data_IF_911636843881
#
_entry.id   IF_911636843881
#
_cell.length_a   1.000
_cell.length_b   1.000
_cell.length_c   1.000
_cell.angle_alpha   90.00
_cell.angle_beta   90.00
_cell.angle_gamma   90.00
#
_symmetry.space_group_name_H-M   'P 1'
#
loop_
_entity.id
_entity.type
_entity.pdbx_description
1 polymer ?
#
# COMPACT_ATOMS: atom_id res chain seq x y z
N UNK A 1 -51.89 42.99 -56.60
CA UNK A 1 -51.31 43.21 -55.62
C UNK A 1 -51.79 43.42 -54.39
N UNK A 2 -51.51 42.54 -53.97
CA UNK A 2 -51.31 41.93 -52.59
C UNK A 2 -50.14 41.30 -51.91
N UNK A 3 -49.49 42.01 -50.87
CA UNK A 3 -48.41 41.53 -50.14
C UNK A 3 -48.68 40.06 -49.44
N UNK A 4 -47.70 39.47 -49.37
CA UNK A 4 -47.77 38.17 -48.24
C UNK A 4 -46.43 38.56 -47.35
N UNK A 5 -46.86 39.27 -45.93
CA UNK A 5 -46.30 39.33 -44.86
C UNK A 5 -45.84 37.00 -44.20
N UNK A 6 -44.56 37.40 -44.64
CA UNK A 6 -43.75 36.08 -44.16
C UNK A 6 -43.57 36.38 -42.67
N UNK A 7 -44.03 35.70 -41.68
CA UNK A 7 -43.90 36.06 -40.27
C UNK A 7 -42.82 34.68 -39.79
N UNK A 8 -41.93 35.38 -39.85
CA UNK A 8 -40.62 34.00 -39.28
C UNK A 8 -40.96 33.74 -37.68
N UNK A 9 -40.89 32.76 -37.15
CA UNK A 9 -40.98 32.26 -35.69
C UNK A 9 -39.89 31.81 -35.14
N UNK A 10 -39.11 32.69 -34.58
CA UNK A 10 -37.63 32.76 -34.00
C UNK A 10 -38.23 31.77 -32.27
N UNK A 11 -37.36 30.37 -32.57
CA UNK A 11 -37.25 29.62 -31.25
C UNK A 11 -36.62 30.05 -30.22
N UNK A 12 -36.65 30.38 -30.03
CA UNK A 12 -35.57 30.93 -28.46
C UNK A 12 -35.46 29.43 -28.04
N UNK A 13 -34.29 28.47 -28.48
CA UNK A 13 -33.48 27.36 -27.17
C UNK A 13 -32.97 28.03 -25.91
N UNK A 14 -33.54 28.10 -24.77
CA UNK A 14 -32.89 28.21 -23.40
C UNK A 14 -32.10 27.17 -23.32
N UNK A 15 -31.00 27.76 -23.33
CA UNK A 15 -29.89 26.70 -22.59
C UNK A 15 -29.50 27.43 -21.14
N UNK A 16 -30.28 26.43 -20.63
CA UNK A 16 -30.04 26.41 -18.98
C UNK A 16 -28.77 26.57 -18.49
N UNK A 17 -27.32 27.08 -18.82
CA UNK A 17 -26.26 26.95 -17.89
C UNK A 17 -26.96 26.55 -16.46
N UNK A 18 -26.19 25.42 -16.11
CA UNK A 18 -26.09 25.61 -14.50
C UNK A 18 -24.98 26.07 -14.26
N UNK A 19 -24.78 27.38 -13.59
CA UNK A 19 -23.64 27.21 -12.84
C UNK A 19 -23.51 26.81 -12.02
N UNK A 20 -22.38 26.05 -11.06
CA UNK A 20 -21.95 24.84 -10.27
C UNK A 20 -21.01 26.59 -9.80
N UNK A 21 -21.51 27.32 -9.14
CA UNK A 21 -21.05 27.93 -7.83
C UNK A 21 -19.87 27.35 -6.99
N UNK A 22 -18.44 27.15 -7.23
CA UNK A 22 -17.57 26.67 -5.99
C UNK A 22 -17.88 27.53 -4.80
N UNK A 23 -18.93 27.06 -3.68
CA UNK A 23 -18.66 27.26 -2.38
C UNK A 23 -17.12 27.21 -1.94
N UNK A 24 -16.48 28.46 -2.02
CA UNK A 24 -15.41 28.37 -1.30
C UNK A 24 -15.58 28.18 0.41
N UNK A 25 -15.46 27.27 0.53
CA UNK A 25 -15.25 26.77 2.07
C UNK A 25 -14.42 27.53 2.73
N UNK A 26 -14.31 28.51 3.76
CA UNK A 26 -13.88 29.39 4.41
C UNK A 26 -12.75 28.23 5.27
N UNK A 27 -11.17 27.76 5.27
CA UNK A 27 -10.77 27.75 6.17
C UNK A 27 -10.99 27.39 7.82
N UNK A 28 -12.52 27.49 7.94
CA UNK A 28 -12.28 27.30 8.87
C UNK A 28 -11.81 25.83 9.73
N UNK A 29 -11.04 26.08 10.25
CA UNK A 29 -10.51 24.85 11.21
C UNK A 29 -12.01 23.61 11.56
N UNK A 30 -11.35 22.19 10.79
CA UNK A 30 -11.83 21.48 10.49
C UNK A 30 -11.81 21.09 12.08
N UNK A 31 -12.98 21.17 12.76
CA UNK A 31 -13.01 20.07 14.21
C UNK A 31 -12.79 18.54 13.99
N UNK A 32 -11.77 18.53 14.80
CA UNK A 32 -11.38 16.84 14.81
C UNK A 32 -12.38 16.39 15.35
N UNK A 33 -13.23 15.00 14.94
CA UNK A 33 -14.45 14.38 15.29
C UNK A 33 -15.49 14.92 14.92
N UNK A 34 -16.15 15.80 14.69
CA UNK A 34 -17.53 15.78 14.03
C UNK A 34 -17.92 15.80 12.67
N UNK A 35 -18.17 14.70 12.57
CA UNK A 35 -19.07 14.09 11.25
C UNK A 35 -18.26 12.62 10.71
N UNK A 36 -18.91 12.02 9.44
CA UNK A 36 -18.43 11.21 8.93
C UNK A 36 -17.31 11.07 7.59
N UNK A 37 -16.24 10.62 8.06
CA UNK A 37 -15.45 10.72 6.64
C UNK A 37 -14.65 9.53 6.54
N UNK A 38 -13.98 9.10 5.37
CA UNK A 38 -13.24 7.95 5.14
C UNK A 38 -11.82 8.40 4.39
N UNK A 39 -10.84 7.81 4.72
CA UNK A 39 -9.43 8.92 4.30
C UNK A 39 -8.88 7.79 3.65
N UNK A 40 -8.46 7.70 2.68
CA UNK A 40 -7.59 6.80 1.57
C UNK A 40 -6.04 7.75 2.00
N UNK A 41 -5.48 7.45 2.14
CA UNK A 41 -4.17 7.43 2.87
C UNK A 41 -3.13 7.30 1.28
N UNK A 42 -2.54 8.35 0.98
CA UNK A 42 -1.92 8.15 0.07
C UNK A 42 -0.63 7.14 -0.27
N UNK A 43 -1.05 6.37 -1.27
CA UNK A 43 0.27 5.54 -1.47
C UNK A 43 0.97 6.31 -2.65
N UNK A 44 2.28 6.76 -2.54
CA UNK A 44 2.88 6.47 -3.72
C UNK A 44 3.73 5.08 -3.95
N UNK A 45 3.66 4.14 -3.56
CA UNK A 45 3.99 2.96 -4.21
C UNK A 45 3.67 3.26 -5.29
N UNK A 46 4.51 2.76 -6.12
CA UNK A 46 4.19 1.91 -7.80
C UNK A 46 3.34 1.03 -7.94
N UNK A 47 3.48 -0.28 -6.85
CA UNK A 47 2.98 -1.47 -6.94
C UNK A 47 1.29 -1.22 -6.72
N UNK A 48 1.21 0.38 -5.20
CA UNK A 48 -0.43 0.35 -4.48
C UNK A 48 -0.02 -0.09 -3.34
N UNK A 49 -0.72 -0.08 -2.54
CA UNK A 49 -0.78 -0.51 -1.22
C UNK A 49 -2.21 0.17 -0.50
N UNK A 50 -2.48 -0.27 0.81
CA UNK A 50 -4.07 0.05 1.51
C UNK A 50 -3.56 0.57 3.07
N UNK A 51 -4.28 1.55 3.11
CA UNK A 51 -4.08 2.40 4.46
C UNK A 51 -5.55 3.25 4.65
N UNK A 52 -6.62 2.82 5.07
CA UNK A 52 -7.74 3.28 4.86
C UNK A 52 -8.33 3.98 6.49
N UNK A 53 -8.53 5.00 6.81
CA UNK A 53 -8.49 5.43 8.30
C UNK A 53 -10.49 5.68 7.92
N UNK A 54 -11.17 5.36 9.02
CA UNK A 54 -12.43 6.07 9.32
C UNK A 54 -12.77 6.57 10.25
N UNK A 55 -13.52 7.59 10.09
CA UNK A 55 -13.42 8.87 10.97
C UNK A 55 -14.71 8.75 11.50
N UNK A 56 -15.80 8.52 12.49
CA UNK A 56 -17.42 8.92 12.66
C UNK A 56 -17.38 9.10 14.89
N UNK A 57 -17.68 10.25 14.26
CA UNK A 57 -18.01 11.23 15.20
C UNK A 57 -16.93 11.51 16.80
N UNK A 58 -15.50 11.51 16.40
CA UNK A 58 -14.89 11.23 17.56
C UNK A 58 -14.15 9.88 17.63
N UNK A 59 -14.79 8.82 17.22
CA UNK A 59 -14.50 7.02 16.88
C UNK A 59 -13.45 6.99 15.76
N UNK A 60 -12.69 6.47 15.41
CA UNK A 60 -11.47 6.22 14.43
C UNK A 60 -11.02 4.45 14.33
N UNK A 61 -10.93 4.22 13.21
CA UNK A 61 -10.71 2.78 12.92
C UNK A 61 -9.59 2.85 12.03
N UNK A 62 -8.69 2.14 11.50
CA UNK A 62 -8.16 1.62 10.52
C UNK A 62 -8.13 0.34 9.60
N UNK A 63 -8.54 0.05 8.51
CA UNK A 63 -8.43 -0.81 7.28
C UNK A 63 -7.42 -0.76 6.74
N UNK A 64 -6.49 -1.98 6.77
CA UNK A 64 -5.16 -1.96 6.18
C UNK A 64 -4.26 -0.73 7.33
N UNK A 65 -3.09 -1.29 7.07
CA UNK A 65 -1.87 -0.15 7.79
C UNK A 65 -0.76 0.29 6.74
N UNK A 66 -1.13 -0.46 5.35
CA UNK A 66 -0.14 0.16 4.48
C UNK A 66 1.04 -1.10 4.17
N UNK A 67 2.49 -0.56 3.59
CA UNK A 67 3.85 -1.11 3.05
C UNK A 67 4.61 -0.43 4.27
N UNK A 68 5.63 -1.22 5.08
CA UNK A 68 6.46 -0.64 5.91
C UNK A 68 7.76 -1.35 5.19
N UNK A 69 9.26 -1.00 5.97
CA UNK A 69 10.58 -0.88 5.46
C UNK A 69 11.35 -2.59 6.07
N UNK A 70 10.52 -3.14 7.15
CA UNK A 70 11.31 -4.15 7.40
C UNK A 70 10.92 -5.05 7.08
N UNK A 71 11.73 -5.79 6.65
CA UNK A 71 11.72 -7.43 5.85
C UNK A 71 12.80 -8.29 6.42
N UNK A 72 12.34 -9.71 6.11
CA UNK A 72 12.92 -10.41 6.83
C UNK A 72 14.64 -10.38 5.69
N UNK A 73 15.60 -10.58 6.22
CA UNK A 73 17.02 -10.55 6.16
C UNK A 73 17.83 -12.05 5.88
N UNK A 74 16.58 -13.03 6.03
CA UNK A 74 16.77 -14.35 5.18
C UNK A 74 17.39 -15.15 6.56
N UNK A 75 17.91 -14.34 7.92
CA UNK A 75 18.94 -15.09 9.11
C UNK A 75 18.22 -16.38 10.04
N UNK A 76 16.73 -15.84 10.01
CA UNK A 76 16.03 -16.35 10.82
C UNK A 76 15.31 -17.48 9.42
N UNK A 77 15.45 -18.69 9.59
CA UNK A 77 14.76 -19.35 8.48
C UNK A 77 13.16 -19.14 8.92
N UNK A 78 12.55 -19.47 9.87
CA UNK A 78 10.90 -18.88 9.98
C UNK A 78 10.75 -17.98 8.32
N UNK A 79 11.68 -16.83 8.11
CA UNK A 79 11.89 -16.25 7.04
C UNK A 79 12.82 -15.90 6.39
N UNK A 80 12.72 -16.74 5.24
CA UNK A 80 14.01 -17.31 4.28
C UNK A 80 13.60 -16.24 2.92
N UNK A 81 14.58 -16.16 2.83
CA UNK A 81 14.77 -14.88 1.70
C UNK A 81 14.05 -15.50 0.90
N UNK A 82 13.36 -14.59 0.26
CA UNK A 82 12.30 -15.03 -1.38
C UNK A 82 12.32 -13.79 -1.82
N UNK A 83 11.68 -14.61 -3.54
CA UNK A 83 11.14 -13.40 -4.48
C UNK A 83 10.47 -12.34 -3.98
N UNK A 84 10.29 -11.13 -4.38
CA UNK A 84 9.83 -10.31 -4.71
C UNK A 84 10.05 -9.62 -2.86
N UNK A 85 10.34 -10.08 -2.32
CA UNK A 85 10.63 -8.82 -0.75
C UNK A 85 12.00 -8.21 -1.62
N UNK A 86 12.00 -6.42 -1.54
CA UNK A 86 12.53 -5.52 -2.06
C UNK A 86 12.60 -4.48 -1.80
N UNK A 87 13.40 -3.78 -1.26
CA UNK A 87 13.40 -2.32 -0.99
C UNK A 87 12.87 -1.55 -2.54
N UNK A 88 13.13 -1.97 -3.36
CA UNK A 88 12.46 -1.18 -4.60
C UNK A 88 11.46 -0.16 -4.29
N UNK A 89 10.24 -0.43 -3.98
CA UNK A 89 8.61 -0.46 -3.93
C UNK A 89 8.31 0.60 -2.63
N UNK A 90 9.44 -0.08 -1.32
CA UNK A 90 9.25 0.40 0.04
C UNK A 90 9.39 2.14 -0.16
N UNK A 91 8.28 3.04 -0.54
CA UNK A 91 7.71 4.27 -0.44
C UNK A 91 7.24 5.13 0.69
N UNK A 92 7.66 5.28 2.03
CA UNK A 92 7.53 5.72 3.30
C UNK A 92 5.90 6.17 3.82
N UNK A 93 5.25 5.04 2.97
CA UNK A 93 3.80 4.58 3.44
C UNK A 93 3.45 4.89 5.08
N UNK A 94 4.52 4.36 5.85
CA UNK A 94 4.28 4.86 7.51
C UNK A 94 4.57 5.97 7.67
N UNK A 95 5.43 6.71 7.77
CA UNK A 95 5.57 8.07 8.14
C UNK A 95 4.04 9.16 7.65
N UNK A 96 3.63 8.56 6.22
CA UNK A 96 2.27 9.83 5.55
C UNK A 96 1.46 9.05 6.41
N UNK A 97 1.19 8.00 6.77
CA UNK A 97 0.09 6.98 7.66
C UNK A 97 -0.03 7.99 9.17
N UNK A 98 1.15 7.88 9.58
CA UNK A 98 1.39 8.27 10.86
C UNK A 98 1.10 9.84 11.25
N UNK A 99 1.63 10.83 10.21
CA UNK A 99 1.65 12.02 10.14
C UNK A 99 0.26 12.73 9.60
N UNK A 100 -0.43 11.76 8.68
CA UNK A 100 -2.11 12.02 8.95
C UNK A 100 -2.91 11.62 10.04
N UNK A 101 -2.24 10.64 10.84
CA UNK A 101 -3.45 10.29 11.81
C UNK A 101 -2.99 11.33 12.98
N UNK A 102 -1.75 11.78 12.90
CA UNK A 102 -1.74 12.92 13.81
C UNK A 102 -1.83 14.15 13.70
N UNK A 103 -2.37 14.80 12.38
CA UNK A 103 -2.84 16.09 11.76
C UNK A 103 -4.10 15.96 11.99
N UNK A 104 -5.36 13.95 12.00
CA UNK A 104 -6.42 14.14 12.44
C UNK A 104 -7.02 14.44 13.79
N UNK A 105 -5.83 14.23 14.31
CA UNK A 105 -5.72 14.05 16.04
C UNK A 105 -6.20 12.53 16.87
N UNK A 106 -5.83 11.68 16.17
CA UNK A 106 -6.04 10.17 16.45
C UNK A 106 -5.42 9.66 17.29
N UNK A 107 -5.63 10.08 18.96
CA UNK A 107 -5.03 8.97 20.03
C UNK A 107 -5.58 7.53 20.18
N UNK A 108 -6.79 7.05 19.95
CA UNK A 108 -7.24 6.03 20.21
C UNK A 108 -7.78 5.39 18.72
N UNK A 109 -7.86 4.22 18.47
CA UNK A 109 -8.40 3.55 17.28
C UNK A 109 -9.19 2.43 17.89
N UNK A 110 -10.46 2.31 16.96
CA UNK A 110 -11.42 1.52 18.31
C UNK A 110 -11.17 0.06 17.94
N UNK A 111 -10.78 -0.15 16.58
CA UNK A 111 -10.19 -1.29 16.21
C UNK A 111 -9.39 -0.85 15.25
N UNK A 112 -8.62 -2.13 14.71
CA UNK A 112 -7.31 -2.01 13.55
C UNK A 112 -7.84 -2.81 12.63
N UNK A 113 -8.22 -3.54 11.29
CA UNK A 113 -8.49 -4.46 10.88
C UNK A 113 -7.24 -4.81 9.43
N UNK A 114 -6.53 -6.14 9.71
CA UNK A 114 -5.93 -6.19 7.80
C UNK A 114 -6.72 -7.17 7.87
N UNK A 115 -7.10 -6.77 6.40
CA UNK A 115 -7.64 -7.60 5.23
C UNK A 115 -7.02 -9.15 4.85
N UNK A 116 -5.71 -8.62 4.63
CA UNK A 116 -4.87 -10.06 4.28
C UNK A 116 -3.58 -9.65 4.97
N UNK A 117 -2.73 -10.79 4.35
CA UNK A 117 -1.31 -10.41 5.21
C UNK A 117 -0.30 -10.13 4.57
N UNK A 118 -0.63 -9.63 3.28
CA UNK A 118 0.38 -8.92 2.54
C UNK A 118 0.91 -7.51 2.90
N UNK A 119 1.88 -7.46 2.75
CA UNK A 119 3.34 -6.41 3.46
C UNK A 119 2.34 -4.94 3.02
N UNK A 120 1.68 -5.14 2.06
CA UNK A 120 1.52 -3.50 1.15
C UNK A 120 -0.28 -3.49 1.87
N UNK A 121 -0.66 -4.26 3.17
CA UNK A 121 -1.67 -4.22 4.04
C UNK A 121 -1.44 -3.85 5.46
N UNK A 122 -0.66 -5.08 6.04
CA UNK A 122 -0.01 -4.82 7.39
C UNK A 122 0.83 -5.03 7.51
N UNK A 123 2.04 -4.71 6.87
CA UNK A 123 3.19 -4.11 6.84
C UNK A 123 3.44 -3.17 8.36
N UNK A 124 2.57 -1.52 7.86
CA UNK A 124 2.80 -0.50 9.06
C UNK A 124 1.96 -1.21 10.04
N UNK A 125 1.58 -2.54 10.69
CA UNK A 125 0.52 -2.98 11.76
C UNK A 125 1.16 -2.72 13.42
N UNK A 126 2.61 -3.20 13.07
CA UNK A 126 3.59 -3.21 14.30
C UNK A 126 3.59 -1.54 14.88
N UNK A 127 4.03 -0.66 14.22
CA UNK A 127 4.42 0.49 14.38
C UNK A 127 3.12 1.31 14.67
N UNK A 128 1.84 1.17 14.27
CA UNK A 128 0.46 1.28 14.01
C UNK A 128 0.25 0.98 15.89
N UNK A 129 0.32 -0.68 15.97
CA UNK A 129 0.03 -0.70 17.66
C UNK A 129 0.68 -0.54 18.45
N UNK A 130 2.21 -0.51 18.35
CA UNK A 130 3.02 0.39 18.77
C UNK A 130 2.93 2.02 19.45
N UNK A 131 2.42 2.48 18.39
CA UNK A 131 2.07 4.19 18.76
C UNK A 131 1.15 4.41 19.15
N UNK A 132 0.03 3.85 18.57
CA UNK A 132 -1.31 4.31 19.05
C UNK A 132 -2.00 3.11 20.08
N UNK A 133 -3.25 3.97 20.61
CA UNK A 133 -4.42 2.98 21.66
C UNK A 133 -4.86 2.03 20.78
N UNK A 134 -5.30 0.95 20.70
CA UNK A 134 -6.22 0.20 20.08
C UNK A 134 -6.97 -0.69 20.76
N UNK A 135 -8.07 -0.87 20.83
CA UNK A 135 -9.08 -1.93 21.69
C UNK A 135 -8.86 -2.89 21.07
N UNK A 136 -8.98 -3.34 19.67
CA UNK A 136 -8.71 -4.80 19.05
C UNK A 136 -8.44 -4.51 17.47
N UNK A 137 -7.49 -5.77 17.18
CA UNK A 137 -7.29 -6.13 16.31
C UNK A 137 -7.75 -7.50 15.41
N UNK A 138 -8.40 -7.18 14.35
CA UNK A 138 -9.11 -8.03 13.71
C UNK A 138 -8.01 -8.14 12.38
N UNK A 139 -7.38 -10.14 12.65
CA UNK A 139 -6.71 -10.66 10.93
C UNK A 139 -6.86 -11.64 11.02
N UNK A 140 -7.27 -12.26 10.14
CA UNK A 140 -7.37 -14.14 10.17
C UNK A 140 -5.79 -15.01 10.47
N UNK A 141 -6.42 -16.08 11.03
CA UNK A 141 -4.59 -16.84 11.08
C UNK A 141 -4.27 -16.98 9.86
N UNK A 142 -2.93 -17.43 9.64
CA UNK A 142 -2.20 -17.30 8.75
C UNK A 142 -1.06 -18.28 8.67
N UNK A 143 -0.16 -19.11 7.70
CA UNK A 143 0.59 -19.65 7.73
C UNK A 143 0.88 -20.01 6.12
N UNK A 144 2.56 -20.24 6.32
CA UNK A 144 2.74 -20.15 5.00
C UNK A 144 2.52 -21.50 4.34
N UNK A 145 2.01 -22.43 4.81
CA UNK A 145 1.47 -23.83 4.25
C UNK A 145 0.61 -23.59 3.40
N UNK A 146 0.04 -22.58 3.62
CA UNK A 146 -1.21 -22.89 3.09
C UNK A 146 -1.56 -21.93 1.85
N UNK A 147 -0.32 -21.21 1.48
CA UNK A 147 -0.39 -20.90 0.00
C UNK A 147 0.23 -21.95 -0.93
N UNK A 148 -0.30 -22.21 -2.28
CA UNK A 148 0.17 -22.55 -3.20
C UNK A 148 1.01 -22.17 -4.37
N UNK A 149 1.37 -21.19 -4.09
CA UNK A 149 1.97 -19.93 -5.53
C UNK A 149 3.13 -19.66 -4.61
N UNK A 150 4.34 -20.11 -5.05
CA UNK A 150 5.45 -19.15 -4.84
C UNK A 150 5.90 -17.79 -4.61
N UNK A 151 4.75 -17.15 -6.00
CA UNK A 151 4.79 -15.98 -5.94
C UNK A 151 3.67 -15.26 -5.20
N UNK A 152 3.27 -16.02 -4.12
CA UNK A 152 2.37 -15.45 -3.39
C UNK A 152 3.17 -15.29 -1.72
N UNK A 153 3.71 -16.11 -1.82
CA UNK A 153 4.56 -16.31 -0.32
C UNK A 153 5.18 -14.60 0.09
N UNK A 154 5.69 -14.26 -0.28
CA UNK A 154 6.58 -12.98 -0.25
C UNK A 154 7.11 -12.85 1.34
N UNK A 155 6.81 -12.49 2.50
CA UNK A 155 7.12 -12.06 4.12
C UNK A 155 6.42 -11.93 4.74
N UNK A 156 5.17 -12.32 4.09
CA UNK A 156 3.56 -12.86 4.56
C UNK A 156 3.52 -13.00 6.42
N UNK A 157 4.32 -14.20 6.34
CA UNK A 157 5.04 -14.54 7.58
C UNK A 157 5.39 -13.68 8.87
N UNK A 158 6.58 -13.05 8.11
CA UNK A 158 7.17 -12.12 8.99
C UNK A 158 6.14 -11.04 9.24
N UNK A 159 5.33 -10.17 8.49
CA UNK A 159 4.52 -9.39 9.15
C UNK A 159 3.75 -9.67 9.91
N UNK A 160 2.95 -10.74 9.65
CA UNK A 160 1.76 -11.62 10.03
C UNK A 160 2.87 -11.43 11.82
N UNK A 161 3.87 -12.38 12.40
CA UNK A 161 4.46 -12.55 12.93
C UNK A 161 4.67 -11.08 13.94
N UNK A 162 4.90 -10.23 13.56
CA UNK A 162 5.34 -8.70 13.81
C UNK A 162 4.08 -8.00 13.56
N UNK A 163 2.83 -8.02 13.67
CA UNK A 163 1.86 -7.41 14.31
C UNK A 163 1.26 -8.22 15.50
N UNK A 164 1.27 -9.98 15.15
CA UNK A 164 0.37 -9.95 16.47
C UNK A 164 1.48 -10.06 17.92
N UNK A 165 2.83 -9.78 17.42
CA UNK A 165 3.77 -9.37 18.67
C UNK A 165 4.01 -8.70 19.35
N UNK A 166 3.22 -7.22 18.11
CA UNK A 166 3.22 -5.69 18.41
C UNK A 166 1.94 -5.66 19.38
N UNK A 167 0.79 -6.27 19.15
CA UNK A 167 -0.81 -6.40 19.71
C UNK A 167 -0.43 -7.35 20.90
N UNK A 168 0.73 -8.12 20.86
CA UNK A 168 1.13 -9.11 22.42
C UNK A 168 1.34 -7.73 23.05
N UNK A 169 2.89 -7.19 22.59
CA UNK A 169 3.28 -6.22 23.95
C UNK A 169 2.30 -5.14 24.53
N UNK A 170 1.32 -4.61 23.96
CA UNK A 170 1.13 -3.69 24.12
C UNK A 170 -0.85 -3.90 24.69
N UNK A 171 -0.74 -5.24 25.00
CA UNK A 171 -2.28 -5.98 25.31
C UNK A 171 -3.27 -5.87 24.66
N UNK A 172 -3.38 -5.43 23.39
CA UNK A 172 -4.71 -5.40 22.02
C UNK A 172 -5.16 -6.58 22.10
N UNK A 173 -6.71 -6.79 22.41
CA UNK A 173 -7.23 -7.86 21.47
C UNK A 173 -7.04 -8.04 20.84
N UNK A 174 -6.47 -9.52 20.54
CA UNK A 174 -6.68 -10.00 19.01
C UNK A 174 -7.90 -10.89 18.45
N UNK A 175 -8.13 -10.15 17.76
CA UNK A 175 -9.89 -11.37 17.35
C UNK A 175 -9.16 -12.39 15.61
N UNK A 176 -8.79 -13.44 15.81
CA UNK A 176 -8.49 -14.24 14.75
C UNK A 176 -9.36 -15.57 14.15
N UNK A 177 -10.90 -15.54 15.29
CA UNK A 177 -11.57 -16.30 14.55
C UNK A 177 -12.73 -15.54 14.85
N UNK A 178 -13.08 -14.29 14.00
CA UNK A 178 -14.35 -13.58 13.96
C UNK A 178 -15.78 -14.38 13.95
N UNK A 179 -16.53 -14.71 14.85
CA UNK A 179 -17.51 -15.22 14.91
C UNK A 179 -18.66 -14.43 14.07
N UNK A 180 -19.55 -14.72 13.89
CA UNK A 180 -21.52 -14.44 13.29
C UNK A 180 -21.50 -13.32 13.86
N UNK A 181 -21.61 -13.61 15.58
CA UNK A 181 -22.05 -12.06 16.65
C UNK A 181 -21.39 -11.18 16.24
N UNK A 182 -19.96 -11.29 16.41
CA UNK A 182 -18.82 -10.28 16.05
C UNK A 182 -18.58 -9.52 14.50
N UNK A 183 -19.46 -9.68 13.46
CA UNK A 183 -18.75 -9.64 12.33
C UNK A 183 -20.16 -8.28 12.00
N UNK A 184 -20.85 -8.03 12.66
CA UNK A 184 -21.47 -6.77 12.65
C UNK A 184 -21.40 -5.84 13.79
N UNK A 185 -20.82 -5.09 13.40
CA UNK A 185 -21.08 -4.11 15.10
C UNK A 185 -21.01 -2.60 14.67
N UNK A 186 -21.13 -1.54 15.35
CA UNK A 186 -20.92 0.02 15.34
C UNK A 186 -19.46 0.71 15.81
N UNK A 187 -19.01 1.84 14.50
CA UNK A 187 -18.02 2.53 15.34
C UNK A 187 -19.00 4.06 15.00
N UNK A 188 -19.25 5.06 16.22
CA UNK A 188 -19.58 5.93 16.23
C UNK A 188 -20.86 6.07 15.45
N UNK A 189 -21.28 6.78 14.21
CA UNK A 189 -22.78 6.93 13.47
C UNK A 189 -22.24 5.21 12.25
N UNK A 190 -21.07 4.88 12.04
CA UNK A 190 -21.16 3.88 11.03
C UNK A 190 -21.37 2.64 11.34
N UNK A 191 -22.29 2.01 10.93
CA UNK A 191 -22.47 0.39 10.89
C UNK A 191 -21.59 -0.70 10.19
N UNK A 192 -20.78 -1.51 10.73
CA UNK A 192 -19.65 -2.23 9.83
C UNK A 192 -20.41 -3.48 9.94
N UNK A 193 -20.30 -4.34 8.88
CA UNK A 193 -20.38 -5.58 8.65
C UNK A 193 -19.08 -5.90 7.94
N UNK A 194 -18.60 -7.03 8.61
CA UNK A 194 -17.63 -8.13 7.84
C UNK A 194 -18.11 -9.14 7.03
N UNK A 195 -17.65 -9.71 6.20
CA UNK A 195 -17.43 -10.57 4.77
C UNK A 195 -16.19 -11.28 4.87
N UNK A 196 -16.25 -12.29 4.67
CA UNK A 196 -15.20 -13.55 4.17
C UNK A 196 -14.10 -13.42 5.48
N UNK A 197 -14.62 -13.27 6.56
CA UNK A 197 -14.07 -13.24 7.92
C UNK A 197 -13.67 -14.47 8.46
N UNK A 198 -14.53 -15.47 7.72
CA UNK A 198 -13.94 -16.93 8.66
C UNK A 198 -13.24 -17.50 8.37
N UNK A 199 -12.17 -18.12 9.23
CA UNK A 199 -11.00 -19.31 8.57
C UNK A 199 -11.94 -20.52 8.19
N UNK A 200 -11.38 -21.23 6.72
CA UNK A 200 -11.70 -21.98 6.47
C UNK A 200 -10.49 -23.11 6.53
N UNK A 201 -10.79 -24.54 6.99
CA UNK A 201 -10.34 -25.55 7.58
C UNK A 201 -10.33 -26.24 6.28
N UNK A 202 -9.06 -26.96 6.12
CA UNK A 202 -9.32 -28.50 5.67
C UNK A 202 -9.59 -29.78 6.08
N UNK A 203 -9.84 -30.98 5.22
CA UNK A 203 -9.82 -32.21 5.97
C UNK A 203 -9.28 -32.81 6.25
N UNK A 204 -8.04 -32.03 6.82
CA UNK A 204 -6.97 -32.37 7.61
C UNK A 204 -6.32 -31.29 8.73
N UNK A 205 -7.83 -30.58 9.39
CA UNK A 205 -7.76 -29.90 10.24
C UNK A 205 -6.79 -28.41 10.14
N UNK A 206 -6.40 -28.39 8.84
CA UNK A 206 -5.22 -27.07 8.56
C UNK A 206 -6.24 -26.13 7.89
N UNK A 207 -5.43 -24.66 8.22
CA UNK A 207 -5.95 -23.67 6.73
C UNK A 207 -6.12 -24.12 5.59
N UNK A 208 -7.65 -24.05 4.95
CA UNK A 208 -7.77 -24.39 3.54
C UNK A 208 -6.69 -24.10 2.38
N UNK A 209 -5.80 -24.42 2.22
CA UNK A 209 -4.91 -24.24 0.93
C UNK A 209 -5.42 -22.93 -0.31
N UNK A 210 -4.72 -22.07 -0.44
CA UNK A 210 -5.47 -21.20 -1.79
C UNK A 210 -4.28 -20.63 -2.16
N UNK A 211 -4.27 -20.39 -3.66
CA UNK A 211 -3.32 -19.79 -4.49
C UNK A 211 -2.48 -18.58 -4.06
N UNK A 212 -3.27 -17.43 -3.24
CA UNK A 212 -2.55 -16.75 -3.04
C UNK A 212 -3.44 -16.04 -1.28
N UNK A 213 -2.98 -14.88 -0.42
CA UNK A 213 -3.77 -14.73 0.62
C UNK A 213 -4.73 -13.58 -0.28
N UNK A 214 -4.64 -12.93 -1.02
CA UNK A 214 -5.93 -12.04 -1.48
C UNK A 214 -6.67 -12.31 -1.55
N UNK A 215 -7.45 -14.18 -2.08
CA UNK A 215 -8.64 -14.74 -1.57
C UNK A 215 -9.20 -14.83 -0.34
N UNK A 216 -7.92 -14.38 0.51
CA UNK A 216 -8.61 -14.34 2.03
C UNK A 216 -8.73 -13.05 2.54
N UNK A 217 -9.09 -11.95 2.07
CA UNK A 217 -9.51 -10.60 2.13
C UNK A 217 -10.38 -10.85 3.03
N UNK A 218 -10.40 -9.99 3.97
CA UNK A 218 -11.55 -9.69 5.12
C UNK A 218 -12.04 -8.32 4.54
N UNK A 219 -13.73 -8.33 4.16
CA UNK A 219 -14.20 -7.51 3.21
C UNK A 219 -15.03 -6.73 4.39
N UNK A 220 -14.92 -5.20 4.61
CA UNK A 220 -15.73 -4.28 5.11
C UNK A 220 -16.80 -3.63 4.67
N UNK A 221 -18.05 -3.62 4.62
CA UNK A 221 -18.93 -3.11 4.05
C UNK A 221 -19.51 -1.83 5.29
N UNK A 222 -19.18 -0.78 5.02
CA UNK A 222 -19.96 0.38 5.80
C UNK A 222 -20.71 1.00 5.33
N UNK A 223 -21.63 1.15 6.02
CA UNK A 223 -22.88 1.61 6.09
C UNK A 223 -23.16 3.34 7.12
N UNK A 224 -23.67 4.59 7.02
CA UNK A 224 -23.29 5.57 7.37
C UNK A 224 -24.06 7.27 6.13
N UNK A 225 -24.96 7.22 7.13
CA UNK A 225 -25.56 8.76 6.34
C UNK A 225 -26.54 8.02 5.29
N UNK A 226 -26.75 6.81 5.00
CA UNK A 226 -27.61 6.18 4.17
C UNK A 226 -26.38 5.99 3.01
N UNK A 227 -25.45 5.68 3.13
CA UNK A 227 -24.53 5.21 2.28
C UNK A 227 -23.50 3.97 2.40
N UNK A 228 -23.60 3.37 1.42
CA UNK A 228 -22.86 2.37 1.74
C UNK A 228 -21.52 2.11 0.88
N UNK A 229 -20.40 1.67 1.69
CA UNK A 229 -18.99 1.95 1.21
C UNK A 229 -18.64 0.43 1.44
N UNK A 230 -17.97 -0.07 0.62
CA UNK A 230 -17.07 -1.39 0.04
C UNK A 230 -15.60 -1.00 0.29
N UNK A 231 -15.06 -1.98 1.24
CA UNK A 231 -13.73 -2.15 1.66
C UNK A 231 -12.95 -4.01 1.26
N UNK A 232 -12.79 -3.98 0.46
CA UNK A 232 -12.10 -5.72 0.15
C UNK A 232 -11.34 -6.02 0.15
N UNK A 233 -10.29 -4.91 0.57
CA UNK A 233 -8.82 -4.77 0.41
C UNK A 233 -8.18 -5.89 -1.08
N UNK A 234 -7.56 -6.58 -1.10
CA UNK A 234 -7.13 -7.61 -2.42
C UNK A 234 -8.25 -8.62 -2.72
N UNK A 235 -9.07 -8.26 -2.27
CA UNK A 235 -10.15 -9.70 -2.77
C UNK A 235 -10.35 -10.65 -4.06
N UNK A 236 -9.94 -11.40 -3.89
CA UNK A 236 -9.59 -11.70 -5.90
C UNK A 236 -10.80 -12.92 -5.66
N UNK A 237 -10.94 -13.60 -7.40
CA UNK A 237 -12.17 -14.39 -7.41
C UNK A 237 -11.16 -15.75 -7.42
N UNK A 238 -10.22 -15.90 -7.46
CA UNK A 238 -9.72 -17.51 -7.69
C UNK A 238 -10.06 -18.45 -6.59
N UNK A 239 -10.61 -18.12 -5.74
CA UNK A 239 -11.51 -19.01 -5.05
C UNK A 239 -13.11 -18.81 -5.28
N UNK A 240 -13.63 -18.05 -6.22
CA UNK A 240 -14.90 -17.65 -6.02
C UNK A 240 -15.42 -16.80 -5.23
N UNK A 241 -14.43 -15.75 -4.74
CA UNK A 241 -14.97 -14.87 -4.02
C UNK A 241 -16.11 -13.86 -3.95
N UNK A 242 -15.49 -13.20 -5.03
CA UNK A 242 -16.57 -12.24 -6.03
C UNK A 242 -17.82 -12.93 -6.09
N UNK A 243 -17.66 -13.69 -7.24
CA UNK A 243 -19.39 -14.88 -7.24
C UNK A 243 -20.09 -14.91 -6.31
N UNK A 244 -19.44 -15.44 -5.12
CA UNK A 244 -20.28 -15.54 -3.82
C UNK A 244 -20.40 -14.18 -3.23
N UNK A 245 -19.79 -13.48 -2.92
CA UNK A 245 -19.87 -12.17 -2.18
C UNK A 245 -20.88 -10.96 -2.76
N UNK A 246 -20.52 -11.27 -4.29
CA UNK A 246 -21.49 -9.41 -5.03
C UNK A 246 -22.52 -9.77 -5.03
N UNK A 247 -23.58 -11.13 -4.97
CA UNK A 247 -25.06 -10.95 -4.63
C UNK A 247 -25.36 -10.62 -3.01
N UNK A 248 -24.91 -11.14 -2.57
CA UNK A 248 -24.94 -10.50 -0.94
C UNK A 248 -24.45 -9.04 -0.63
N UNK A 249 -23.56 -8.84 -1.15
CA UNK A 249 -23.19 -7.32 -0.66
C UNK A 249 -24.36 -6.49 -1.16
N UNK A 250 -24.72 -6.70 -2.79
CA UNK A 250 -25.17 -5.91 -3.35
C UNK A 250 -24.78 -4.92 -3.83
N UNK A 251 -25.78 -3.80 -3.84
CA UNK A 251 -25.20 -1.98 -4.35
C UNK A 251 -24.97 -1.64 -3.19
N UNK A 252 -23.89 -0.73 -3.68
CA UNK A 252 -22.85 0.32 -2.84
C UNK A 252 -22.58 1.53 -3.75
N UNK A 253 -22.15 2.58 -3.13
CA UNK A 253 -22.27 4.11 -3.47
C UNK A 253 -21.01 3.81 -3.85
N UNK A 254 -19.91 3.48 -3.19
CA UNK A 254 -18.62 3.75 -3.07
C UNK A 254 -17.64 2.36 -2.96
N UNK A 255 -16.94 2.26 -3.74
CA UNK A 255 -16.65 0.75 -3.89
C UNK A 255 -14.65 0.73 -3.76
N UNK A 256 -14.05 0.74 -2.60
CA UNK A 256 -12.41 0.17 -2.77
C UNK A 256 -11.72 -0.70 -3.82
N UNK A 257 -11.49 -0.67 -4.80
CA UNK A 257 -10.76 -0.79 -6.27
C UNK A 257 -9.69 -1.96 -5.41
N UNK A 258 -10.49 -3.36 -5.58
CA UNK A 258 -9.60 -4.70 -5.05
C UNK A 258 -8.33 -4.65 -5.98
N UNK A 259 -7.43 -5.25 -5.51
CA UNK A 259 -6.22 -5.42 -5.36
C UNK A 259 -5.14 -4.37 -6.54
N UNK A 260 -5.29 -2.92 -5.80
CA UNK A 260 -5.36 -1.68 -5.82
C UNK A 260 -4.85 -1.51 -7.65
N UNK A 261 -4.49 -2.08 -8.70
CA UNK A 261 -4.54 -2.43 -10.32
C UNK A 261 -4.99 -3.36 -10.60
N UNK A 262 -5.52 -3.30 -11.90
CA UNK A 262 -6.32 -4.19 -12.33
C UNK A 262 -5.78 -5.92 -12.84
N UNK A 263 -6.04 -6.52 -11.58
CA UNK A 263 -5.29 -8.12 -11.56
C UNK A 263 -6.71 -8.76 -12.16
N UNK A 264 -5.99 -9.60 -13.29
CA UNK A 264 -7.28 -9.94 -14.56
C UNK A 264 -7.81 -11.67 -13.50
N UNK A 265 -7.91 -11.40 -12.09
CA UNK A 265 -8.39 -12.51 -11.31
C UNK A 265 -10.11 -11.84 -10.45
N UNK A 266 -9.26 -10.34 -9.90
CA UNK A 266 -10.14 -9.39 -9.39
C UNK A 266 -11.18 -8.23 -10.19
N UNK A 267 -12.38 -7.56 -9.46
CA UNK A 267 -12.83 -6.77 -9.92
C UNK A 267 -13.76 -7.51 -11.36
N UNK A 268 -14.26 -8.69 -11.31
CA UNK A 268 -14.71 -9.20 -12.64
C UNK A 268 -16.26 -8.22 -12.84
N UNK A 269 -16.34 -8.31 -14.02
CA UNK A 269 -17.65 -7.83 -14.25
C UNK A 269 -19.40 -8.29 -13.73
N UNK A 270 -19.14 -9.00 -13.35
CA UNK A 270 -20.21 -9.89 -12.48
C UNK A 270 -20.39 -9.00 -10.85
N UNK A 271 -18.93 -8.93 -10.72
CA UNK A 271 -19.02 -8.41 -9.45
C UNK A 271 -19.29 -6.73 -9.10
N UNK A 272 -18.81 -6.18 -10.14
CA UNK A 272 -19.04 -4.90 -10.48
C UNK A 272 -20.41 -4.44 -10.57
N UNK A 273 -20.98 -5.49 -11.14
CA UNK A 273 -22.40 -5.77 -11.92
C UNK A 273 -22.85 -5.54 -10.70
N UNK A 274 -23.34 -6.26 -9.71
CA UNK A 274 -23.56 -6.57 -8.48
C UNK A 274 -23.95 -5.56 -7.40
N UNK A 275 -22.33 -4.80 -7.58
CA UNK A 275 -22.11 -4.30 -6.49
C UNK A 275 -22.87 -2.44 -6.95
N UNK A 276 -22.68 -2.30 -8.47
CA UNK A 276 -22.80 -1.39 -8.99
C UNK A 276 -23.11 -0.13 -8.37
N UNK A 277 -21.52 0.15 -7.84
CA UNK A 277 -21.09 1.60 -7.30
C UNK A 277 -21.28 3.17 -8.30
N UNK A 278 -21.42 3.96 -7.58
CA UNK A 278 -21.53 4.83 -8.41
C UNK A 278 -19.96 5.95 -8.35
N UNK A 279 -18.75 4.82 -7.97
CA UNK A 279 -17.62 5.57 -7.24
C UNK A 279 -16.85 4.26 -7.35
N UNK A 280 -15.45 4.33 -7.57
CA UNK A 280 -14.49 3.37 -7.61
C UNK A 280 -13.49 4.48 -7.25
N UNK A 281 -12.53 3.96 -6.02
CA UNK A 281 -11.51 4.63 -5.70
C UNK A 281 -9.81 3.28 -5.61
N UNK A 282 -9.13 3.91 -6.74
CA UNK A 282 -7.70 2.71 -6.45
C UNK A 282 -6.92 3.35 -5.83
N UNK A 283 -6.46 2.75 -5.36
CA UNK A 283 -5.31 2.72 -3.95
C UNK A 283 -3.58 2.76 -4.66
N UNK A 284 -3.45 3.15 -5.83
CA UNK A 284 -2.21 2.67 -6.39
C UNK A 284 -2.11 4.09 -7.18
N UNK A 285 -0.51 4.64 -7.37
CA UNK A 285 0.12 5.37 -8.34
C UNK A 285 -0.50 5.85 -10.03
N UNK A 286 -0.37 4.46 -9.96
CA UNK A 286 -1.39 4.06 -11.32
C UNK A 286 -2.50 4.10 -12.02
N UNK A 287 -2.45 4.47 -13.41
CA UNK A 287 -4.04 4.15 -13.85
C UNK A 287 -4.46 2.72 -13.77
N UNK A 288 -6.09 2.19 -14.28
CA UNK A 288 -6.43 1.21 -14.34
C UNK A 288 -5.61 0.74 -15.40
N UNK A 289 -5.21 -0.42 -15.34
CA UNK A 289 -3.88 -0.77 -16.50
C UNK A 289 -4.47 -1.14 -17.81
N UNK A 290 -5.94 -1.88 -17.58
CA UNK A 290 -6.86 -2.12 -18.98
C UNK A 290 -7.71 -1.61 -19.49
N UNK A 291 -7.65 -1.28 -20.58
CA UNK A 291 -8.38 -0.39 -21.71
C UNK A 291 -9.90 -0.58 -21.26
N UNK A 292 -10.13 -2.34 -21.57
CA UNK A 292 -11.25 -2.41 -21.72
C UNK A 292 -11.93 -2.39 -20.13
N UNK A 293 -11.37 -2.31 -19.19
CA UNK A 293 -11.83 -2.47 -18.12
C UNK A 293 -12.66 -0.89 -17.58
N UNK A 294 -11.08 0.23 -18.00
CA UNK A 294 -12.13 1.67 -17.85
C UNK A 294 -12.94 1.77 -19.25
N UNK A 295 -13.15 1.56 -20.07
CA UNK A 295 -13.97 1.43 -21.00
C UNK A 295 -15.40 0.48 -20.05
N UNK A 296 -15.82 -0.14 -20.05
CA UNK A 296 -16.64 -0.94 -19.21
C UNK A 296 -17.35 0.54 -17.59
N UNK A 297 -16.36 0.54 -17.14
CA UNK A 297 -16.58 1.54 -16.24
C UNK A 297 -17.02 2.75 -16.64
N UNK A 298 -17.04 3.50 -17.41
CA UNK A 298 -17.56 4.33 -18.12
C UNK A 298 -18.90 3.99 -18.40
N UNK A 299 -19.12 3.31 -19.57
CA UNK A 299 -20.39 2.82 -20.35
C UNK A 299 -21.42 2.72 -19.02
N UNK A 300 -21.06 2.36 -18.06
CA UNK A 300 -21.50 2.19 -16.49
C UNK A 300 -22.16 3.62 -15.82
N UNK A 301 -21.15 4.37 -15.98
CA UNK A 301 -21.17 6.10 -15.78
C UNK A 301 -19.93 5.93 -13.83
N UNK A 302 -19.69 5.15 -14.14
CA UNK A 302 -18.91 4.84 -12.78
C UNK A 302 -17.53 5.07 -12.55
N UNK A 303 -17.87 6.62 -12.38
CA UNK A 303 -16.43 8.11 -11.28
C UNK A 303 -14.85 6.50 -10.96
N UNK A 304 -14.07 6.71 -11.58
CA UNK A 304 -12.58 6.46 -10.76
C UNK A 304 -11.88 7.42 -10.83
N UNK A 305 -11.64 7.27 -8.84
CA UNK A 305 -10.96 8.27 -8.59
C UNK A 305 -9.29 7.65 -7.97
N UNK A 306 -8.95 7.99 -8.20
CA UNK A 306 -7.40 7.61 -7.42
C UNK A 306 -7.08 8.42 -6.67
N UNK A 307 -6.71 7.55 -5.19
CA UNK A 307 -6.26 7.91 -4.06
C UNK A 307 -5.09 8.69 -3.95
N UNK A 308 -4.79 9.51 -4.40
CA UNK A 308 -3.58 10.02 -4.38
C UNK A 308 -3.54 11.21 -4.73
N UNK A 309 -2.93 12.28 -3.86
CA UNK A 309 -2.68 13.51 -3.42
C UNK A 309 -1.31 13.72 -3.91
N UNK A 310 -1.27 15.01 -5.02
CA UNK A 310 0.13 15.47 -5.01
C UNK A 310 0.99 16.07 -3.51
N UNK A 311 -0.42 16.72 -2.93
CA UNK A 311 0.22 18.04 -1.95
C UNK A 311 -0.43 17.65 -0.58
N UNK A 312 -1.48 16.27 -0.06
CA UNK A 312 -1.78 15.75 1.05
C UNK A 312 -1.05 14.72 1.11
N UNK A 313 -0.85 13.77 2.98
CA UNK A 313 -1.16 12.60 2.57
C UNK A 313 -2.28 11.63 2.36
N UNK A 314 -3.54 12.12 2.24
CA UNK A 314 -4.54 11.02 1.98
C UNK A 314 -5.48 12.60 0.91
N UNK A 315 -6.22 11.00 0.53
CA UNK A 315 -7.57 11.32 -0.27
C UNK A 315 -8.99 11.50 0.71
N UNK A 316 -9.63 12.46 1.26
CA UNK A 316 -10.37 12.80 2.12
C UNK A 316 -12.13 12.74 1.85
N UNK A 317 -12.68 12.32 1.90
CA UNK A 317 -14.17 12.59 1.63
C UNK A 317 -14.66 12.25 3.09
N UNK A 318 -15.71 13.60 3.28
CA UNK A 318 -16.96 14.02 3.82
C UNK A 318 -17.77 12.86 3.28
N UNK A 319 -19.23 12.39 4.26
CA UNK A 319 -19.66 11.58 3.73
C UNK A 319 -21.20 11.74 4.49
N UNK A 320 -22.44 11.97 3.59
CA UNK A 320 -23.55 13.01 4.53
C UNK A 320 -24.35 12.09 3.40
N UNK A 321 -25.62 12.61 3.71
CA UNK A 321 -27.02 11.99 3.30
C UNK A 321 -27.13 12.47 1.87
N UNK A 322 -26.47 13.15 1.26
CA UNK A 322 -26.14 13.98 -0.27
C UNK A 322 -25.10 12.95 -1.06
N UNK A 323 -23.97 12.44 -0.32
CA UNK A 323 -22.79 12.27 -1.10
C UNK A 323 -21.80 11.61 -0.37
N UNK A 324 -20.78 11.57 -1.16
CA UNK A 324 -19.25 12.18 -0.67
C UNK A 324 -18.66 13.58 -1.17
N UNK A 325 -18.20 14.04 -0.65
CA UNK A 325 -17.27 15.56 -0.58
C UNK A 325 -15.82 15.26 -0.45
N UNK A 326 -15.51 15.36 -1.67
CA UNK A 326 -13.62 15.44 -1.23
C UNK A 326 -13.18 16.43 -0.54
N UNK A 327 -12.70 16.49 0.90
CA UNK A 327 -12.50 17.51 1.30
C UNK A 327 -11.06 17.85 1.53
N UNK A 328 -9.67 16.55 1.13
CA UNK A 328 -8.56 16.85 0.89
C UNK A 328 -7.88 17.81 1.07
N UNK A 329 -8.33 19.30 0.66
CA UNK A 329 -7.19 20.28 0.03
C UNK A 329 -7.79 20.90 1.53
N UNK A 330 -8.48 20.30 2.57
CA UNK A 330 -8.73 21.16 4.27
C UNK A 330 -7.73 20.86 4.84
N UNK A 331 -6.73 19.67 4.59
CA UNK A 331 -5.94 19.16 5.24
C UNK A 331 -4.20 20.04 4.79
N UNK A 332 -3.91 19.62 5.94
CA UNK A 332 -2.03 20.36 5.18
C UNK A 332 -2.07 20.12 4.12
N UNK A 333 -1.05 20.69 3.50
CA UNK A 333 0.23 20.27 2.49
C UNK A 333 1.05 19.55 3.52
N UNK A 334 1.76 18.33 2.44
CA UNK A 334 3.06 17.81 3.28
C UNK A 334 3.98 18.68 2.73
N UNK A 335 4.71 19.05 4.14
CA UNK A 335 6.08 19.75 4.29
C UNK A 335 7.24 19.93 3.21
N UNK A 336 7.23 21.14 2.80
CA UNK A 336 8.22 21.27 1.79
C UNK A 336 9.26 21.59 2.33
N UNK A 337 10.61 20.78 2.57
CA UNK A 337 11.49 21.49 3.57
C UNK A 337 12.57 21.05 2.42
N UNK A 338 14.34 22.02 2.53
CA UNK A 338 15.45 21.50 1.74
C UNK A 338 15.68 19.82 2.68
N UNK A 339 16.02 19.09 1.53
CA UNK A 339 16.46 18.03 1.55
C UNK A 339 18.03 17.92 2.35
N UNK A 340 18.17 17.46 3.40
CA UNK A 340 19.72 17.70 3.53
C UNK A 340 20.31 16.16 4.65
N UNK A 341 21.22 16.60 5.13
CA UNK A 341 22.08 15.29 5.80
C UNK A 341 21.82 15.76 7.26
N UNK A 342 21.53 14.82 8.21
CA UNK A 342 21.61 14.85 9.29
C UNK A 342 22.26 14.08 10.20
N UNK A 343 22.32 14.24 11.72
CA UNK A 343 22.34 13.18 12.66
C UNK A 343 21.28 13.08 14.05
N UNK A 344 20.70 11.80 14.21
CA UNK A 344 20.59 11.45 15.23
C UNK A 344 20.71 10.21 15.62
N UNK A 345 20.87 10.01 16.92
CA UNK A 345 20.93 8.75 17.88
C UNK A 345 22.60 8.71 17.47
N UNK A 346 23.76 9.26 16.74
CA UNK A 346 24.84 8.66 16.79
C UNK A 346 24.82 8.49 14.96
N UNK A 347 24.00 8.41 14.44
CA UNK A 347 24.03 7.42 13.39
C UNK A 347 23.63 9.16 11.82
N UNK A 348 23.99 9.20 10.90
CA UNK A 348 24.14 9.70 9.88
C UNK A 348 22.59 9.53 8.75
N UNK A 349 21.53 10.65 8.73
CA UNK A 349 20.35 9.93 8.37
C UNK A 349 20.01 11.18 6.77
N UNK A 350 19.11 11.15 6.59
CA UNK A 350 19.15 12.72 5.03
C UNK A 350 17.72 12.39 4.65
N UNK A 351 17.36 13.67 4.95
CA UNK A 351 15.84 14.20 4.79
C UNK A 351 15.18 14.33 3.49
N UNK A 352 14.06 13.98 3.24
CA UNK A 352 13.73 14.54 1.92
C UNK A 352 13.03 15.55 1.75
N UNK A 353 12.95 15.89 0.27
CA UNK A 353 12.23 17.34 0.24
C UNK A 353 10.91 17.71 0.47
N UNK A 354 10.63 16.39 0.67
CA UNK A 354 8.94 16.00 1.23
C UNK A 354 8.58 15.98 2.95
N UNK A 355 10.26 16.26 3.11
CA UNK A 355 10.54 16.15 4.85
C UNK A 355 10.17 14.94 5.79
N UNK A 356 10.28 13.92 4.74
CA UNK A 356 10.51 12.09 5.13
C UNK A 356 11.94 12.23 5.37
N UNK A 357 12.13 10.84 5.76
CA UNK A 357 13.88 10.32 6.25
C UNK A 357 13.72 9.86 4.82
N UNK A 358 15.08 9.53 4.26
CA UNK A 358 15.41 8.68 3.53
C UNK A 358 15.64 7.47 3.71
N UNK A 359 15.16 6.24 3.19
CA UNK A 359 15.19 4.88 3.33
C UNK A 359 15.77 4.14 2.32
N UNK A 360 15.90 2.87 2.07
CA UNK A 360 16.67 2.00 1.32
C UNK A 360 17.34 2.64 0.24
N UNK A 361 17.46 2.82 -1.27
CA UNK A 361 18.64 3.27 -2.21
C UNK A 361 17.80 4.84 -2.35
N UNK A 362 19.33 5.57 -2.07
CA UNK A 362 18.66 7.13 -2.60
C UNK A 362 19.70 7.80 -3.38
N UNK A 363 19.78 8.44 -4.37
CA UNK A 363 20.78 8.92 -5.00
C UNK A 363 20.99 10.16 -4.52
N UNK A 364 22.19 10.86 -4.22
CA UNK A 364 22.30 12.05 -3.93
C UNK A 364 23.63 12.69 -4.10
N UNK A 365 23.28 13.52 -4.30
CA UNK A 365 24.73 14.18 -5.20
C UNK A 365 25.59 13.38 -5.88
N UNK A 366 24.64 12.30 -6.81
CA UNK A 366 25.16 11.80 -7.98
C UNK A 366 25.81 10.70 -7.23
N UNK A 367 26.10 10.05 -6.08
CA UNK A 367 26.24 9.00 -5.44
C UNK A 367 24.88 8.15 -4.82
N UNK A 368 25.31 7.05 -5.03
CA UNK A 368 23.99 6.17 -4.28
C UNK A 368 24.50 5.98 -2.99
N UNK A 369 23.40 5.78 -1.69
CA UNK A 369 23.50 5.71 -0.72
C UNK A 369 22.37 4.41 -0.33
N UNK A 370 22.71 3.83 0.70
CA UNK A 370 21.90 3.14 1.37
C UNK A 370 21.46 3.22 2.66
N UNK A 371 19.78 3.49 3.16
CA UNK A 371 19.53 3.63 4.89
C UNK A 371 19.02 2.48 5.07
N UNK A 372 18.77 2.40 5.95
CA UNK A 372 18.04 0.62 6.69
C UNK A 372 16.46 1.36 6.85
N UNK A 373 16.08 1.03 7.46
CA UNK A 373 14.16 0.84 7.87
C UNK A 373 14.27 1.52 8.97
N UNK A 374 15.65 2.06 9.49
CA UNK A 374 15.48 3.25 10.76
C UNK A 374 16.38 4.71 10.21
N UNK A 375 16.16 4.73 8.84
CA UNK A 375 17.03 5.93 8.06
C UNK A 375 17.99 6.05 8.46
N UNK A 376 19.19 4.93 9.15
CA UNK A 376 20.52 5.23 9.38
C UNK A 376 21.22 4.82 8.10
N UNK A 377 21.97 5.55 7.52
CA UNK A 377 22.80 5.35 6.29
C UNK A 377 24.19 4.48 6.76
N UNK A 378 23.56 3.77 6.09
CA UNK A 378 24.85 2.29 5.71
C UNK A 378 26.36 2.63 5.34
N UNK A 379 27.11 2.02 6.30
CA UNK A 379 28.81 2.47 6.12
C UNK A 379 29.12 0.77 5.64
N UNK A 380 30.64 0.66 5.41
CA UNK A 380 32.03 0.32 4.90
C UNK A 380 31.13 -1.81 5.32
N UNK A 381 30.13 -2.02 4.23
CA UNK A 381 29.66 -3.14 4.20
C UNK A 381 29.16 -4.33 2.54
N UNK A 382 29.04 -4.96 2.63
CA UNK A 382 28.26 -5.36 1.87
C UNK A 382 26.88 -5.44 2.05
N UNK A 383 25.80 -5.45 0.81
CA UNK A 383 24.22 -5.53 1.08
C UNK A 383 24.02 -6.75 -0.19
N UNK A 384 23.37 -7.57 0.75
CA UNK A 384 22.68 -8.51 -0.07
C UNK A 384 21.35 -8.02 -0.15
N UNK A 385 21.19 -7.61 -1.52
CA UNK A 385 19.61 -7.46 -1.83
C UNK A 385 18.95 -8.18 -3.04
N UNK A 386 18.14 -8.26 -2.80
CA UNK A 386 17.59 -9.48 -3.92
C UNK A 386 17.12 -8.33 -5.27
N UNK A 387 17.15 -8.39 -6.85
CA UNK A 387 17.19 -7.94 -7.63
C UNK A 387 15.55 -8.37 -7.77
N UNK A 388 14.74 -7.28 -7.87
CA UNK A 388 13.34 -7.59 -8.33
C UNK A 388 13.33 -8.02 -9.80
N UNK A 389 12.85 -9.41 -10.17
CA UNK A 389 12.50 -9.92 -11.38
C UNK A 389 13.49 -10.02 -12.85
N UNK A 390 14.59 -10.12 -12.66
CA UNK A 390 15.36 -11.02 -13.29
C UNK A 390 16.66 -11.96 -13.13
N UNK A 391 16.73 -11.89 -11.63
CA UNK A 391 18.13 -12.46 -10.94
C UNK A 391 17.59 -13.36 -10.32
N UNK A 392 17.05 -14.66 -9.64
CA UNK A 392 17.19 -15.54 -8.49
C UNK A 392 18.00 -15.18 -7.72
N UNK A 393 19.10 -15.08 -8.05
CA UNK A 393 20.32 -14.58 -7.08
C UNK A 393 20.04 -13.24 -6.68
N UNK A 394 20.35 -12.90 -5.57
CA UNK A 394 20.28 -11.53 -4.98
C UNK A 394 21.67 -10.79 -5.43
N UNK A 395 21.98 -9.56 -5.86
CA UNK A 395 22.78 -8.54 -5.76
C UNK A 395 23.84 -8.60 -4.74
N UNK A 396 24.88 -8.44 -4.72
CA UNK A 396 25.52 -7.77 -3.57
C UNK A 396 26.42 -6.33 -4.38
N UNK A 397 26.16 -5.62 -2.96
CA UNK A 397 26.36 -4.35 -3.17
C UNK A 397 27.45 -3.68 -2.14
N UNK A 398 28.47 -3.23 -2.32
CA UNK A 398 29.54 -2.49 -1.48
C UNK A 398 29.35 -1.22 -1.27
N UNK A 399 29.13 -0.64 0.16
CA UNK A 399 29.08 0.83 0.65
C UNK A 399 30.20 1.29 1.50
N UNK A 400 30.93 1.79 0.81
CA UNK A 400 32.28 2.30 1.42
C UNK A 400 32.24 3.50 2.73
N UNK A 401 33.58 3.64 3.55
CA UNK A 401 33.68 4.05 4.72
C UNK A 401 32.61 5.62 4.76
N UNK A 402 32.27 6.60 3.56
CA UNK A 402 31.62 7.15 3.51
C UNK A 402 29.94 6.95 2.61
N UNK A 403 29.29 5.40 2.89
CA UNK A 403 28.80 5.32 2.60
C UNK A 403 27.78 5.28 1.18
N UNK A 404 29.05 5.70 0.33
CA UNK A 404 28.42 5.43 -1.26
C UNK A 404 28.98 4.11 -1.57
N UNK A 405 27.76 3.84 -2.82
CA UNK A 405 27.72 2.61 -3.42
C UNK A 405 29.26 2.62 -4.05
N UNK A 406 30.00 1.66 -4.32
CA UNK A 406 30.99 1.43 -5.00
C UNK A 406 30.21 1.08 -6.63
N UNK A 407 31.03 1.50 -7.51
CA UNK A 407 30.19 1.46 -8.62
C UNK A 407 31.85 1.23 -9.42
N UNK A 408 31.50 0.33 -10.62
CA UNK A 408 32.15 -0.05 -12.05
C UNK A 408 34.02 0.20 -11.46
N UNK A 409 34.03 -1.37 -11.50
CA UNK A 409 36.09 -1.60 -12.08
C UNK A 409 36.08 -2.81 -11.13
N UNK A 410 37.23 -2.56 -10.88
CA UNK A 410 38.28 -3.48 -9.70
C UNK A 410 38.30 -3.18 -8.81
N UNK A 411 38.25 -3.40 -7.32
CA UNK A 411 37.65 -2.80 -5.92
C UNK A 411 38.83 -4.16 -5.20
N UNK A 412 39.13 -3.70 -4.38
CA UNK A 412 40.17 -4.48 -3.31
C UNK A 412 39.81 -4.15 -2.05
N UNK A 413 39.78 -5.50 -1.25
CA UNK A 413 38.72 -5.22 -0.05
C UNK A 413 39.34 -6.28 0.55
N UNK A 414 40.01 -6.08 2.18
CA UNK A 414 40.89 -6.77 3.02
C UNK A 414 41.88 -7.98 2.39
N UNK A 415 42.58 -7.49 1.35
CA UNK A 415 43.33 -8.00 0.87
C UNK A 415 42.89 -8.95 -0.60
N UNK A 416 41.67 -8.65 -1.22
CA UNK A 416 40.95 -9.96 -2.09
C UNK A 416 40.71 -8.58 -2.83
N UNK A 417 40.41 -9.29 -4.02
CA UNK A 417 39.74 -8.31 -5.62
C UNK A 417 38.97 -8.44 -5.64
N UNK A 418 37.91 -7.37 -6.24
CA UNK A 418 36.78 -7.45 -6.60
C UNK A 418 36.44 -7.42 -8.23
N UNK A 419 35.51 -7.17 -8.68
CA UNK A 419 34.66 -6.87 -9.62
C UNK A 419 33.33 -6.29 -9.92
N UNK A 420 33.23 -4.86 -9.20
CA UNK A 420 32.00 -4.46 -9.44
C UNK A 420 31.40 -3.90 -10.77
N UNK A 421 30.21 -4.36 -11.46
CA UNK A 421 29.88 -3.94 -12.06
C UNK A 421 29.06 -2.52 -12.70
N UNK A 422 29.07 -1.72 -13.65
CA UNK A 422 29.00 -0.01 -13.73
C UNK A 422 27.49 0.28 -12.75
N UNK A 423 26.17 -0.76 -12.27
CA UNK A 423 25.16 -0.58 -11.75
C UNK A 423 25.57 -0.60 -10.34
N UNK A 424 26.90 -1.06 -9.88
CA UNK A 424 26.92 -1.13 -8.36
C UNK A 424 27.30 -3.00 -7.63
N UNK A 425 26.72 -3.57 -8.98
CA UNK A 425 26.37 -5.11 -8.41
C UNK A 425 28.03 -5.81 -8.75
N UNK A 426 28.40 -6.59 -7.72
CA UNK A 426 29.71 -7.66 -7.60
C UNK A 426 29.15 -8.85 -8.77
N UNK A 427 30.62 -8.95 -9.35
CA UNK A 427 30.72 -10.59 -9.96
C UNK A 427 31.05 -11.51 -8.82
N UNK A 428 30.21 -12.71 -9.35
CA UNK A 428 29.95 -13.66 -8.44
C UNK A 428 30.24 -15.21 -9.06
N UNK A 429 30.41 -16.14 -8.31
CA UNK A 429 30.42 -17.80 -9.22
C UNK A 429 30.69 -17.51 -10.41
N UNK A 430 31.19 -16.93 -11.42
CA UNK A 430 31.05 -17.56 -12.86
C UNK A 430 32.55 -16.34 -13.20
N UNK A 431 33.11 -17.30 -14.38
CA UNK A 431 34.02 -17.16 -15.34
C UNK A 431 33.64 -15.98 -15.72
N UNK A 432 34.06 -14.65 -16.05
CA UNK A 432 33.86 -13.22 -16.89
C UNK A 432 35.53 -13.29 -17.31
N UNK A 433 34.86 -12.33 -18.11
CA UNK A 433 35.74 -12.01 -19.45
C UNK A 433 35.36 -10.41 -19.24
N UNK A 434 36.76 -9.87 -18.50
CA UNK A 434 36.95 -8.25 -18.06
C UNK A 434 38.33 -7.67 -18.87
N UNK A 435 38.18 -7.07 -19.78
CA UNK A 435 38.56 -5.99 -20.79
C UNK A 435 39.81 -7.04 -21.61
N UNK A 436 39.14 -8.14 -22.41
CA UNK A 436 40.06 -9.01 -23.08
C UNK A 436 40.84 -9.91 -22.10
N UNK A 437 40.65 -10.61 -20.83
CA UNK A 437 41.26 -11.58 -19.77
C UNK A 437 39.69 -11.45 -19.08
N UNK A 438 40.34 -13.36 -18.75
CA UNK A 438 39.36 -14.28 -18.41
C UNK A 438 39.65 -14.01 -16.73
N UNK A 439 38.85 -14.10 -16.12
CA UNK A 439 38.70 -14.23 -14.15
C UNK A 439 37.61 -14.82 -13.43
N UNK A 440 38.15 -16.02 -12.60
CA UNK A 440 36.90 -16.68 -12.12
C UNK A 440 36.86 -15.89 -10.47
N UNK A 441 35.60 -15.81 -10.46
CA UNK A 441 34.78 -15.39 -8.96
C UNK A 441 34.76 -16.52 -8.19
N UNK A 442 34.54 -16.31 -7.11
CA UNK A 442 34.35 -17.53 -5.94
C UNK A 442 32.54 -16.82 -5.53
N UNK A 443 31.85 -17.77 -5.16
CA UNK A 443 30.39 -17.48 -4.57
C UNK A 443 30.61 -16.32 -3.71
N UNK A 444 31.77 -15.90 -2.77
CA UNK A 444 31.99 -14.67 -1.89
C UNK A 444 32.03 -13.38 -2.65
N UNK A 445 32.22 -13.49 -3.97
CA UNK A 445 32.59 -12.49 -5.21
C UNK A 445 34.40 -12.18 -5.21
N UNK A 446 34.53 -13.06 -4.39
CA UNK A 446 36.37 -12.75 -4.37
C UNK A 446 37.30 -13.17 -5.73
N UNK A 447 38.44 -12.46 -6.29
CA UNK A 447 38.61 -13.02 -7.73
C UNK A 447 39.99 -14.24 -7.06
N UNK A 448 39.76 -15.70 -7.70
CA UNK A 448 39.85 -16.60 -7.74
C UNK A 448 41.07 -17.14 -7.85
N UNK A 449 41.44 -16.57 -9.53
CA UNK A 449 42.43 -16.61 -10.49
C UNK A 449 42.03 -15.74 -11.15
N UNK A 450 43.37 -15.10 -11.63
CA UNK A 450 43.22 -13.47 -12.89
C UNK A 450 44.14 -14.24 -14.47
N UNK A 451 43.90 -14.10 -15.46
CA UNK A 451 44.40 -14.32 -16.70
C UNK A 451 45.14 -15.76 -17.33
N UNK A 452 44.94 -16.58 -17.85
CA UNK A 452 45.61 -17.28 -18.68
C UNK A 452 45.66 -16.16 -20.33
#
# INVERSE_FOLDING_TARGET
>A
MKSLKKSILLSALFLSATIIQAQTVNADTISAGAGNRIHFINTKAKSGSDAILLESNGHYALIDMGEDYDFPDGTDPRYPDRWGISMRNYQVLEDRLMRHLDQVGVKKLDFVLGTHVHSDHIGGADEILNRYQVDKFYLKKYSDERITSNWGLWDNLFNYDNALRAAQNRGVTVVQDIKDEDSHFTMGNMDIQLYNYKNEYGADGKLKRVLDDNSNSIVAVVTVAGKKIYLGGDLDNAEGAEDKLGPVIGKVDMMKWNHHYDAKISNTKAFIDNLSPSMVIQTTGGDINLASTREYLKERNIQVIQASSKTQDATVFDISNQGFTNVSNSFPDIPKVDANWYQEGGYWKYRLSDGQMAIGWQEIDGSYYFFNGKGQKQTSRWLHLKNNGVNLEGNWYYLNDDGKMQTGGWFKLNGFWYYIQSNGARRFSELSEIGGKKYLFAEDGKMLTGHQ
#
